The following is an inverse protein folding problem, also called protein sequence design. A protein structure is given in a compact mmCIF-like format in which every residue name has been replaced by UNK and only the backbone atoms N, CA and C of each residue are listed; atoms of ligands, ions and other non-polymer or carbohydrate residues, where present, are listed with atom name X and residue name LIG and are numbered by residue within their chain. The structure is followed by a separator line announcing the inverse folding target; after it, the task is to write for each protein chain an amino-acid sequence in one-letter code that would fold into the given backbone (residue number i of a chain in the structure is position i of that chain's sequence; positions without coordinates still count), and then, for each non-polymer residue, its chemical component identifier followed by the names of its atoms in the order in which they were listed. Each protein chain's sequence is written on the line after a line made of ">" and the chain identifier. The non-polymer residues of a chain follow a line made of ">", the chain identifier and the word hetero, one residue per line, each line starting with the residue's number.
data_IF_213672466195
#
_entry.id   IF_213672466195
#
_cell.length_a   1.000
_cell.length_b   1.000
_cell.length_c   1.000
_cell.angle_alpha   90.00
_cell.angle_beta   90.00
_cell.angle_gamma   90.00
#
_symmetry.space_group_name_H-M   'P 1'
#
loop_
_entity.id
_entity.type
_entity.pdbx_description
1 polymer ?
#
# COMPACT_ATOMS: atom_id res chain seq x y z
N UNK A 1 -17.72 22.34 -1.66
CA UNK A 1 -17.37 21.98 -2.94
C UNK A 1 -16.30 21.55 -2.76
N UNK A 2 -15.60 20.30 -3.36
CA UNK A 2 -13.95 19.97 -3.40
C UNK A 2 -13.59 21.04 -4.59
N UNK A 3 -12.66 21.89 -4.06
CA UNK A 3 -11.97 22.77 -5.35
C UNK A 3 -10.69 22.09 -6.44
N UNK A 4 -11.09 21.72 -7.08
CA UNK A 4 -10.24 20.72 -7.97
C UNK A 4 -8.95 21.96 -8.92
N UNK A 5 -9.34 22.64 -8.88
CA UNK A 5 -8.12 23.85 -9.53
C UNK A 5 -7.32 24.36 -8.48
N UNK A 6 -8.12 24.62 -7.22
CA UNK A 6 -6.91 24.79 -5.92
C UNK A 6 -5.99 23.40 -5.44
N UNK A 7 -6.40 22.09 -5.49
CA UNK A 7 -5.44 21.20 -5.53
C UNK A 7 -4.55 20.85 -6.40
N UNK A 8 -5.06 20.77 -7.88
CA UNK A 8 -4.59 20.83 -9.19
C UNK A 8 -2.83 21.48 -8.78
N UNK A 9 -2.69 22.90 -8.47
CA UNK A 9 -2.09 23.54 -7.97
C UNK A 9 -0.66 23.03 -7.53
N UNK A 10 -1.15 22.48 -6.57
CA UNK A 10 -0.46 21.24 -5.57
C UNK A 10 0.48 20.52 -6.48
N UNK A 11 0.06 20.34 -7.81
CA UNK A 11 0.94 19.13 -9.01
C UNK A 11 1.60 19.84 -9.90
N UNK A 12 2.76 20.74 -9.39
CA UNK A 12 3.21 21.17 -10.71
C UNK A 12 3.70 20.73 -12.10
N UNK A 13 3.73 19.43 -11.89
CA UNK A 13 3.83 18.44 -13.41
C UNK A 13 2.39 18.71 -14.06
N UNK A 14 1.07 18.76 -13.26
CA UNK A 14 -0.11 19.18 -14.22
C UNK A 14 -0.67 20.36 -14.84
N UNK A 15 0.78 21.38 -14.54
CA UNK A 15 0.53 22.77 -15.50
C UNK A 15 1.41 22.31 -16.83
N UNK A 16 1.84 21.03 -17.13
CA UNK A 16 3.22 21.17 -18.18
C UNK A 16 1.89 21.51 -19.59
N UNK A 17 2.16 21.55 -20.65
CA UNK A 17 1.88 21.14 -22.02
C UNK A 17 2.51 20.27 -22.65
N UNK A 18 1.99 19.44 -23.30
CA UNK A 18 2.18 18.33 -23.79
C UNK A 18 1.19 18.57 -25.53
N UNK A 19 1.99 18.69 -26.66
CA UNK A 19 1.82 19.12 -27.72
C UNK A 19 0.55 20.43 -28.23
N UNK A 20 1.07 20.93 -27.08
CA UNK A 20 0.15 22.72 -27.09
C UNK A 20 -0.90 22.22 -26.71
N UNK A 21 -1.45 21.53 -25.57
CA UNK A 21 -2.49 21.17 -25.00
C UNK A 21 -1.94 20.86 -23.67
N UNK A 22 -3.55 21.03 -22.53
CA UNK A 22 -2.93 20.78 -21.19
C UNK A 22 -2.27 19.29 -21.29
N UNK A 23 -1.82 19.15 -20.21
CA UNK A 23 -1.82 17.95 -19.50
C UNK A 23 -2.63 17.15 -19.10
N UNK A 24 -3.31 15.60 -19.76
CA UNK A 24 -4.21 14.69 -19.39
C UNK A 24 -3.58 13.98 -18.64
N UNK A 25 -3.45 13.29 -17.50
CA UNK A 25 -2.12 12.16 -16.95
C UNK A 25 -3.69 11.25 -16.26
N UNK A 26 -3.60 10.16 -16.77
CA UNK A 26 -4.67 8.85 -16.37
C UNK A 26 -4.04 7.86 -16.18
N UNK A 27 -2.41 8.12 -15.49
CA UNK A 27 -1.74 6.59 -14.98
C UNK A 27 -1.78 6.68 -14.04
N UNK A 28 -2.30 7.10 -12.56
CA UNK A 28 -1.79 7.65 -11.66
C UNK A 28 -2.46 6.03 -10.72
N UNK A 29 -2.74 5.43 -11.44
CA UNK A 29 -2.84 3.83 -10.61
C UNK A 29 -1.58 3.41 -10.45
N UNK A 30 -0.94 3.06 -11.53
CA UNK A 30 0.86 2.68 -11.93
C UNK A 30 1.97 3.57 -10.67
N UNK A 31 1.40 4.85 -11.56
CA UNK A 31 2.53 5.82 -11.14
C UNK A 31 2.11 7.32 -9.93
N UNK A 32 1.19 7.68 -9.29
CA UNK A 32 0.82 8.53 -8.80
C UNK A 32 1.89 10.03 -8.55
N UNK A 33 1.64 10.73 -9.80
CA UNK A 33 1.92 12.14 -9.16
C UNK A 33 1.56 12.87 -7.84
N UNK A 34 3.18 12.97 -7.50
CA UNK A 34 3.58 14.07 -6.29
C UNK A 34 3.58 15.35 -6.34
N UNK A 35 2.38 15.72 -5.26
CA UNK A 35 2.38 17.03 -4.52
C UNK A 35 3.72 17.83 -4.28
N UNK A 36 3.91 19.22 -4.22
CA UNK A 36 4.71 19.95 -4.26
C UNK A 36 5.83 19.73 -2.44
N UNK A 37 4.52 19.29 -2.01
CA UNK A 37 4.81 19.12 -0.41
C UNK A 37 5.72 17.81 -0.26
N UNK A 38 5.34 16.84 -0.89
CA UNK A 38 6.12 15.63 -1.15
C UNK A 38 7.61 15.57 -1.14
N UNK A 39 7.78 16.14 -2.21
CA UNK A 39 8.80 16.35 -3.01
C UNK A 39 9.82 17.32 -2.64
N UNK A 40 9.11 18.60 -1.96
CA UNK A 40 10.16 19.74 -0.96
C UNK A 40 10.13 18.70 0.25
N UNK A 41 9.78 18.02 1.02
CA UNK A 41 10.42 16.89 1.91
C UNK A 41 11.20 16.41 1.95
N UNK A 42 11.21 15.50 0.82
CA UNK A 42 12.33 14.69 0.12
C UNK A 42 13.45 15.23 0.01
N UNK A 43 13.56 16.50 -0.16
CA UNK A 43 14.63 16.99 -0.67
C UNK A 43 15.51 17.87 0.81
N UNK A 44 14.27 18.00 1.47
CA UNK A 44 15.09 19.10 2.94
C UNK A 44 15.38 18.01 3.59
N UNK A 45 15.08 16.54 3.58
CA UNK A 45 15.19 15.33 4.39
C UNK A 45 16.77 15.23 3.94
N UNK A 46 17.19 15.44 2.47
CA UNK A 46 18.73 15.27 2.43
C UNK A 46 19.49 16.11 2.63
N UNK A 47 18.72 17.43 2.50
CA UNK A 47 19.88 18.69 2.57
C UNK A 47 19.92 19.12 4.24
N UNK A 48 19.23 18.68 4.88
CA UNK A 48 19.23 19.08 6.25
C UNK A 48 19.24 18.10 7.50
N UNK A 49 18.88 16.62 7.32
CA UNK A 49 18.40 15.98 8.26
C UNK A 49 19.05 14.77 7.83
N UNK A 50 19.65 13.92 6.76
CA UNK A 50 19.87 13.28 6.41
C UNK A 50 21.05 12.08 7.03
N UNK A 51 20.19 10.97 7.73
CA UNK A 51 21.28 10.31 8.92
C UNK A 51 20.23 9.09 9.40
N UNK A 52 21.27 7.94 10.22
CA UNK A 52 20.74 6.84 10.45
C UNK A 52 19.58 6.81 11.09
N UNK A 53 18.33 6.04 11.09
CA UNK A 53 17.24 6.52 12.18
C UNK A 53 17.83 5.06 12.84
N UNK A 54 17.69 4.64 14.16
CA UNK A 54 17.19 4.09 15.40
C UNK A 54 18.99 4.19 15.78
N UNK A 55 19.98 4.18 15.00
CA UNK A 55 21.42 3.50 15.48
C UNK A 55 22.62 4.30 15.38
N UNK A 56 22.09 5.44 15.64
CA UNK A 56 23.37 6.66 16.08
C UNK A 56 23.13 7.82 17.19
N UNK A 57 24.07 8.11 17.93
CA UNK A 57 24.15 8.43 19.17
C UNK A 57 24.43 10.19 18.68
N UNK A 58 24.37 10.95 17.49
CA UNK A 58 24.23 12.40 16.56
C UNK A 58 23.44 13.12 16.65
N UNK A 59 23.31 14.03 16.94
CA UNK A 59 21.99 14.94 16.67
C UNK A 59 21.44 14.91 15.35
N UNK A 60 21.91 14.31 14.23
CA UNK A 60 21.63 14.09 12.95
C UNK A 60 20.20 12.92 12.69
N UNK A 61 20.77 12.28 13.78
CA UNK A 61 20.37 10.86 14.04
C UNK A 61 19.47 10.90 14.89
N UNK A 62 19.19 11.68 16.05
CA UNK A 62 18.47 11.95 16.67
C UNK A 62 17.40 12.41 15.79
N UNK A 63 17.26 13.44 15.41
CA UNK A 63 16.32 14.49 14.41
C UNK A 63 15.75 13.33 13.29
N UNK A 64 16.54 13.12 12.71
CA UNK A 64 15.63 11.67 11.86
C UNK A 64 15.00 10.48 12.08
N UNK A 65 15.29 9.93 13.69
CA UNK A 65 14.06 9.12 14.06
C UNK A 65 13.37 10.03 14.42
N UNK A 66 13.44 11.14 15.11
CA UNK A 66 12.08 12.17 15.43
C UNK A 66 11.05 12.34 14.30
N UNK A 67 11.39 12.31 13.24
CA UNK A 67 10.94 12.44 12.26
C UNK A 67 9.80 11.55 11.45
N UNK A 68 11.05 10.29 11.31
CA UNK A 68 10.77 9.40 11.11
C UNK A 68 9.21 8.31 12.06
N UNK A 69 9.53 8.62 13.54
CA UNK A 69 8.11 8.31 14.53
C UNK A 69 7.42 8.93 14.54
N UNK A 70 7.07 10.39 14.25
CA UNK A 70 6.00 11.48 14.02
C UNK A 70 5.54 10.64 12.88
N UNK A 71 6.22 10.76 11.58
CA UNK A 71 5.45 10.41 10.43
C UNK A 71 4.87 9.02 11.12
N UNK A 72 5.44 7.80 11.04
CA UNK A 72 4.84 7.07 11.89
C UNK A 72 3.69 7.29 12.61
N UNK A 73 3.46 7.79 13.53
CA UNK A 73 2.50 8.27 14.52
C UNK A 73 1.32 9.00 13.68
N UNK A 74 1.47 9.98 12.70
CA UNK A 74 0.81 10.19 11.64
C UNK A 74 -0.23 9.37 10.88
N UNK A 75 0.34 8.49 10.57
CA UNK A 75 -0.11 6.96 9.53
C UNK A 75 -0.96 6.56 10.81
N UNK A 76 -0.47 6.15 11.91
CA UNK A 76 -1.07 5.64 12.82
C UNK A 76 -2.28 6.08 13.40
N UNK A 77 -2.59 7.31 13.33
CA UNK A 77 -3.93 8.19 13.56
C UNK A 77 -4.75 8.09 12.33
N UNK A 78 -4.22 8.36 11.21
CA UNK A 78 -5.21 8.25 10.19
C UNK A 78 -5.57 7.09 9.70
N UNK A 79 -5.22 6.06 9.66
CA UNK A 79 -6.14 4.48 9.89
C UNK A 79 -6.15 4.00 11.27
N UNK A 80 -6.55 4.87 11.95
CA UNK A 80 -7.04 4.22 13.60
C UNK A 80 -6.53 2.81 14.24
N UNK A 81 -5.14 3.12 13.99
CA UNK A 81 -4.59 2.13 14.67
C UNK A 81 -4.31 1.86 15.94
N UNK A 82 -4.14 1.31 16.92
CA UNK A 82 -4.25 1.34 18.07
C UNK A 82 -2.99 1.56 18.49
N UNK A 83 -1.89 1.13 18.31
CA UNK A 83 -0.14 1.27 18.22
C UNK A 83 0.56 1.47 17.05
N UNK A 84 1.69 2.09 17.46
CA UNK A 84 2.69 2.88 16.14
C UNK A 84 3.54 1.01 15.72
N UNK A 85 3.16 0.30 16.38
CA UNK A 85 3.84 -1.13 16.45
C UNK A 85 2.91 -1.47 15.10
N UNK A 86 1.73 -1.42 14.88
CA UNK A 86 1.33 -1.90 13.82
C UNK A 86 1.10 -1.57 12.04
N UNK A 87 1.89 -0.72 12.54
CA UNK A 87 2.62 0.60 11.25
C UNK A 87 3.65 0.22 10.67
N UNK A 88 3.65 -0.70 9.70
CA UNK A 88 4.94 -0.96 9.10
C UNK A 88 5.26 -0.38 7.79
N UNK A 89 6.81 0.37 7.67
CA UNK A 89 6.50 1.18 6.46
C UNK A 89 7.61 0.28 5.39
N UNK A 90 7.11 0.13 4.18
CA UNK A 90 8.04 -1.10 3.35
C UNK A 90 8.31 0.04 1.75
N UNK A 91 8.59 -0.43 1.16
CA UNK A 91 9.08 -0.10 -0.75
C UNK A 91 7.94 0.29 -0.96
N UNK A 92 6.51 -0.46 -0.92
CA UNK A 92 5.91 -0.46 -1.87
C UNK A 92 4.10 -1.27 -1.75
N UNK A 93 3.44 -1.71 -2.21
CA UNK A 93 2.65 -2.85 -2.04
C UNK A 93 2.78 -4.05 -2.37
N UNK A 94 3.24 -4.59 -3.34
CA UNK A 94 4.24 -5.81 -3.17
C UNK A 94 4.93 -6.41 -2.61
N UNK A 95 6.14 -5.30 -1.57
CA UNK A 95 6.32 -5.60 0.07
C UNK A 95 5.26 -5.91 0.46
N UNK A 96 4.44 -4.88 0.65
CA UNK A 96 3.57 -5.45 2.12
C UNK A 96 2.91 -6.75 1.82
N UNK A 97 2.11 -7.39 0.76
CA UNK A 97 1.30 -8.46 0.51
C UNK A 97 2.38 -9.41 0.47
N UNK A 98 3.68 -9.34 0.08
CA UNK A 98 4.51 -10.38 0.31
C UNK A 98 4.95 -10.60 1.62
N UNK A 99 5.19 -9.30 2.60
CA UNK A 99 5.55 -9.86 3.88
C UNK A 99 4.24 -10.48 4.42
N UNK A 100 3.68 -9.94 4.52
CA UNK A 100 2.16 -10.11 4.51
C UNK A 100 2.06 -12.24 4.48
N UNK A 101 2.10 -12.80 3.57
CA UNK A 101 1.96 -13.75 2.99
C UNK A 101 3.41 -14.66 3.59
N UNK A 102 4.54 -13.88 3.71
CA UNK A 102 5.71 -14.60 4.37
C UNK A 102 5.90 -14.48 5.78
N UNK A 103 4.89 -13.33 6.53
CA UNK A 103 5.03 -13.45 8.10
C UNK A 103 3.64 -14.19 8.62
N UNK A 104 2.52 -13.96 8.33
CA UNK A 104 1.46 -14.02 8.78
C UNK A 104 1.01 -15.74 8.39
N UNK A 105 0.91 -15.71 6.66
CA UNK A 105 1.01 -17.00 5.96
C UNK A 105 2.02 -18.18 6.29
N UNK A 106 2.78 -18.05 6.52
CA UNK A 106 3.95 -18.66 7.31
C UNK A 106 3.69 -19.25 8.46
N UNK A 107 3.06 -18.23 9.82
CA UNK A 107 2.98 -18.96 11.11
C UNK A 107 1.64 -19.28 11.39
N UNK A 108 0.36 -18.75 10.44
CA UNK A 108 -0.45 -19.06 10.87
C UNK A 108 -1.70 -19.67 10.15
N UNK A 109 -1.23 -19.52 8.46
CA UNK A 109 -2.43 -20.71 7.46
C UNK A 109 -1.65 -22.25 7.64
N UNK A 110 -2.51 -22.99 7.27
CA UNK A 110 -2.14 -24.55 7.26
C UNK A 110 -3.09 -24.95 6.27
N UNK A 111 -2.36 -26.37 6.07
CA UNK A 111 -2.98 -27.01 4.86
C UNK A 111 -4.58 -27.08 4.67
N UNK A 112 -5.34 -26.83 3.71
CA UNK A 112 -6.96 -26.51 3.65
C UNK A 112 -7.67 -25.24 3.97
N UNK A 113 -6.51 -24.48 4.59
CA UNK A 113 -7.13 -22.86 4.84
C UNK A 113 -7.44 -22.14 4.01
N UNK A 114 -8.14 -21.35 3.91
CA UNK A 114 -8.32 -20.70 2.78
C UNK A 114 -8.27 -19.37 2.74
N UNK A 115 -7.87 -18.81 1.52
CA UNK A 115 -7.55 -17.06 1.62
C UNK A 115 -8.59 -16.49 0.69
N UNK A 116 -9.21 -15.95 0.07
CA UNK A 116 -10.31 -15.12 -0.97
C UNK A 116 -9.56 -13.78 -1.22
N UNK A 117 -9.48 -13.85 -2.43
CA UNK A 117 -9.29 -12.72 -3.36
C UNK A 117 -10.40 -12.31 -4.50
N UNK A 118 -9.95 -11.20 -5.25
CA UNK A 118 -10.98 -10.82 -6.34
C UNK A 118 -10.31 -11.57 -7.18
N UNK A 119 -11.02 -11.38 -8.31
CA UNK A 119 -10.71 -12.03 -10.14
C UNK A 119 -9.54 -10.56 -10.35
N UNK A 120 -10.06 -9.43 -10.03
CA UNK A 120 -9.71 -8.11 -10.52
C UNK A 120 -8.23 -7.90 -9.37
N UNK A 121 -7.64 -8.30 -9.19
CA UNK A 121 -6.43 -8.53 -8.32
C UNK A 121 -5.28 -8.10 -9.18
N UNK A 122 -4.40 -7.37 -8.66
CA UNK A 122 -2.69 -7.04 -9.47
C UNK A 122 -1.97 -8.50 -9.09
N UNK A 123 -1.21 -8.74 -9.65
CA UNK A 123 -0.06 -10.35 -9.86
C UNK A 123 0.80 -10.14 -7.86
N UNK A 124 0.57 -8.62 -7.65
CA UNK A 124 1.07 -8.17 -6.45
C UNK A 124 0.46 -8.89 -5.30
N UNK A 125 -0.85 -9.32 -5.95
CA UNK A 125 -1.55 -9.98 -4.52
C UNK A 125 -2.02 -11.24 -4.51
N UNK A 126 -2.05 -12.10 -6.10
CA UNK A 126 -2.42 -13.12 -6.30
C UNK A 126 -1.24 -14.01 -6.45
N UNK A 127 -0.34 -13.95 -6.59
CA UNK A 127 1.37 -14.80 -6.86
C UNK A 127 1.96 -15.28 -5.15
N UNK A 128 1.65 -13.85 -4.29
CA UNK A 128 2.35 -14.76 -3.30
C UNK A 128 1.28 -15.53 -2.50
N UNK A 129 0.45 -15.66 -2.44
CA UNK A 129 -1.14 -16.58 -1.71
C UNK A 129 -0.66 -17.63 -3.20
N UNK A 130 -0.17 -18.07 -4.69
CA UNK A 130 -0.17 -18.98 -5.14
C UNK A 130 1.26 -19.42 -4.59
N UNK A 131 2.05 -18.99 -4.37
CA UNK A 131 3.31 -19.58 -3.97
C UNK A 131 3.16 -20.17 -2.51
N UNK A 132 2.56 -19.75 -1.75
CA UNK A 132 1.90 -20.37 -0.35
C UNK A 132 1.26 -21.20 -0.53
N UNK A 133 0.27 -21.85 -1.14
CA UNK A 133 -0.25 -22.37 -1.33
C UNK A 133 0.72 -23.71 -2.28
N UNK A 134 1.56 -23.57 -2.88
CA UNK A 134 2.17 -24.48 -3.55
C UNK A 134 2.88 -25.32 -2.20
N UNK A 135 3.42 -24.41 -1.17
CA UNK A 135 4.23 -24.80 -0.42
C UNK A 135 3.36 -25.17 0.57
N UNK A 136 2.46 -24.60 1.39
CA UNK A 136 1.75 -24.94 2.60
C UNK A 136 0.02 -25.43 2.11
N UNK A 137 -0.12 -25.92 0.96
CA UNK A 137 -1.47 -26.34 0.27
C UNK A 137 -2.79 -25.57 1.27
N UNK A 138 -2.39 -24.74 1.09
CA UNK A 138 -3.82 -23.46 1.51
C UNK A 138 -4.85 -23.41 0.39
N UNK A 139 -5.90 -23.19 0.47
CA UNK A 139 -6.73 -22.84 -0.87
C UNK A 139 -7.41 -21.46 -1.20
N UNK A 140 -7.13 -21.49 -2.36
CA UNK A 140 -7.10 -20.31 -2.81
C UNK A 140 -8.53 -20.21 -3.50
N UNK A 141 -9.55 -19.46 -3.37
CA UNK A 141 -10.99 -19.19 -3.72
C UNK A 141 -10.65 -17.54 -4.47
N UNK A 142 -11.81 -17.36 -5.53
CA UNK A 142 -11.74 -16.59 -6.26
C UNK A 142 -12.87 -15.78 -6.22
N UNK A 143 -13.30 -14.37 -5.48
CA UNK A 143 -14.39 -13.54 -6.07
C UNK A 143 -14.78 -13.76 -7.71
N UNK A 144 -15.85 -13.90 -8.47
CA UNK A 144 -15.93 -13.62 -9.71
C UNK A 144 -16.43 -11.94 -9.97
N UNK A 145 -16.66 -11.58 -11.21
CA UNK A 145 -16.83 -10.14 -11.50
C UNK A 145 -17.66 -10.35 -13.05
N UNK A 146 -18.57 -9.84 -12.83
CA UNK A 146 -19.47 -9.68 -14.05
C UNK A 146 -18.72 -8.63 -15.15
N UNK A 147 -19.13 -8.89 -16.66
CA UNK A 147 -18.85 -7.86 -17.72
C UNK A 147 -18.68 -6.40 -17.14
N UNK A 148 -19.43 -6.09 -16.58
CA UNK A 148 -19.89 -4.68 -16.24
C UNK A 148 -18.40 -3.94 -15.40
N UNK A 149 -17.57 -5.35 -15.05
CA UNK A 149 -16.41 -4.63 -14.07
C UNK A 149 -16.98 -4.69 -12.54
N UNK A 150 -18.08 -5.55 -12.15
CA UNK A 150 -18.40 -5.38 -11.09
C UNK A 150 -18.19 -6.90 -10.30
N UNK A 151 -17.96 -7.11 -9.28
CA UNK A 151 -17.18 -7.97 -8.07
C UNK A 151 -19.07 -8.61 -7.86
N UNK A 152 -19.22 -9.96 -8.09
CA UNK A 152 -20.16 -10.52 -7.35
C UNK A 152 -20.44 -10.64 -5.82
N UNK A 153 -20.47 -9.98 -5.09
CA UNK A 153 -21.10 -9.98 -3.60
C UNK A 153 -21.82 -11.06 -3.50
N UNK A 154 -22.53 -11.29 -4.12
CA UNK A 154 -23.16 -12.70 -3.46
C UNK A 154 -22.87 -13.88 -3.25
N UNK A 155 -21.81 -14.01 -4.82
CA UNK A 155 -20.66 -15.09 -4.49
C UNK A 155 -19.44 -15.14 -3.87
N UNK A 156 -19.03 -13.64 -3.16
CA UNK A 156 -18.43 -13.31 -2.05
C UNK A 156 -18.67 -13.97 -0.67
N UNK A 157 -20.33 -14.03 -0.63
CA UNK A 157 -20.75 -14.18 0.58
C UNK A 157 -20.61 -15.98 0.92
N UNK A 158 -21.01 -16.13 0.10
CA UNK A 158 -20.66 -17.95 -0.60
C UNK A 158 -19.79 -18.73 -1.07
N UNK A 159 -18.52 -18.16 -0.33
CA UNK A 159 -17.15 -18.09 -0.16
C UNK A 159 -17.04 -18.62 1.04
N UNK A 160 -17.27 -17.98 1.84
CA UNK A 160 -17.20 -18.13 3.20
C UNK A 160 -17.35 -19.61 3.93
N UNK A 161 -16.43 -20.00 4.42
CA UNK A 161 -16.09 -21.36 5.31
C UNK A 161 -15.55 -21.86 7.01
N UNK A 162 -16.12 -22.07 7.63
CA UNK A 162 -15.21 -21.90 8.93
C UNK A 162 -13.30 -22.29 8.80
N UNK A 163 -12.83 -23.00 7.22
CA UNK A 163 -11.94 -22.47 7.10
C UNK A 163 -11.10 -21.58 6.16
N UNK A 164 -12.04 -20.63 6.34
CA UNK A 164 -11.50 -18.69 5.98
C UNK A 164 -10.69 -18.46 6.59
N UNK A 165 -9.50 -17.93 6.49
CA UNK A 165 -8.48 -17.06 7.28
C UNK A 165 -8.17 -15.60 7.41
N UNK A 166 -8.33 -15.64 5.47
CA UNK A 166 -7.78 -14.04 5.22
C UNK A 166 -8.69 -13.83 3.87
N UNK A 167 -9.12 -12.41 3.64
CA UNK A 167 -9.50 -12.09 2.69
C UNK A 167 -8.62 -10.41 1.91
#
# INVERSE_FOLDING_TARGET
>A
MYDIETVRKDFPILGREVYKRPLVYLDNAATTQKPRSVVEAIANEYYSVNANVHRGVHYLSQQATDLHEAARETVRQFINARTTAEVIFTRGTTESLNLVAYSYGEAFLHEGDEVIVSVMEHHSDIVPWQLLRDRKGIVIKIIPMNDAGELDLEAYERLFTSRTRLV
#
